data_IF_242367275344
#
_entry.id   IF_242367275344
#
_cell.length_a   1.000
_cell.length_b   1.000
_cell.length_c   1.000
_cell.angle_alpha   90.00
_cell.angle_beta   90.00
_cell.angle_gamma   90.00
#
_symmetry.space_group_name_H-M   'P 1'
#
loop_
_entity.id
_entity.type
_entity.pdbx_description
1 polymer ?
#
# COMPACT_ATOMS: atom_id res chain seq x y z
N UNK A 1 -19.47 -11.45 -14.51
CA UNK A 1 -18.37 -13.11 -14.05
C UNK A 1 -17.65 -12.39 -14.80
N UNK A 2 -16.54 -11.80 -13.88
CA UNK A 2 -14.87 -11.77 -14.47
C UNK A 2 -14.35 -13.58 -14.48
N UNK A 3 -13.25 -13.29 -14.78
CA UNK A 3 -12.83 -14.47 -14.78
C UNK A 3 -11.21 -14.49 -14.17
N UNK A 4 -10.71 -15.28 -13.00
CA UNK A 4 -9.89 -14.85 -12.18
C UNK A 4 -8.39 -15.88 -12.77
N UNK A 5 -9.09 -16.90 -13.40
CA UNK A 5 -8.19 -17.85 -14.29
C UNK A 5 -8.43 -18.72 -15.39
N UNK A 6 -7.49 -18.35 -16.48
CA UNK A 6 -7.66 -19.16 -17.63
C UNK A 6 -6.50 -20.18 -17.69
N UNK A 7 -7.01 -21.28 -18.40
CA UNK A 7 -6.26 -22.52 -18.25
C UNK A 7 -6.67 -23.25 -19.27
N UNK A 8 -5.86 -23.50 -20.23
CA UNK A 8 -6.24 -24.91 -21.19
C UNK A 8 -6.61 -26.54 -20.77
N UNK A 9 -6.96 -27.36 -21.72
CA UNK A 9 -7.49 -28.36 -21.50
C UNK A 9 -6.08 -29.66 -21.21
N UNK A 10 -5.27 -29.01 -21.73
CA UNK A 10 -4.24 -29.79 -21.40
C UNK A 10 -3.04 -29.31 -19.72
N UNK A 11 -3.64 -28.02 -19.08
CA UNK A 11 -3.57 -28.06 -17.61
C UNK A 11 -2.43 -26.66 -18.01
N UNK A 12 -2.09 -26.39 -19.29
CA UNK A 12 -1.25 -25.29 -19.44
C UNK A 12 -2.09 -23.79 -18.93
N UNK A 13 -1.77 -22.86 -17.81
CA UNK A 13 -2.73 -21.68 -17.56
C UNK A 13 -1.79 -20.70 -17.82
N UNK A 14 -2.48 -19.99 -19.02
CA UNK A 14 -2.77 -18.45 -19.62
C UNK A 14 -2.49 -17.48 -18.16
N UNK A 15 -3.36 -17.49 -17.42
CA UNK A 15 -3.75 -15.92 -16.36
C UNK A 15 -4.17 -16.77 -14.96
N UNK A 16 -3.52 -16.46 -14.16
CA UNK A 16 -4.26 -16.48 -12.94
C UNK A 16 -3.97 -15.55 -11.68
N UNK A 17 -4.85 -14.96 -11.76
CA UNK A 17 -5.00 -13.91 -10.46
C UNK A 17 -5.41 -14.56 -9.54
N UNK A 18 -5.32 -15.85 -8.76
CA UNK A 18 -5.60 -16.02 -7.60
C UNK A 18 -4.74 -15.77 -6.27
N UNK A 19 -3.33 -15.55 -6.90
CA UNK A 19 -2.35 -14.87 -5.92
C UNK A 19 -2.52 -13.55 -6.04
N UNK A 20 -3.03 -12.66 -6.68
CA UNK A 20 -2.93 -11.54 -6.54
C UNK A 20 -3.23 -10.70 -5.15
N UNK A 21 -2.88 -9.88 -4.51
CA UNK A 21 -2.72 -9.15 -3.45
C UNK A 21 -3.32 -7.54 -4.10
N UNK A 22 -3.49 -7.11 -5.21
CA UNK A 22 -3.82 -5.73 -5.22
C UNK A 22 -5.15 -5.24 -4.47
N UNK A 23 -5.55 -4.50 -3.43
CA UNK A 23 -6.28 -3.79 -2.98
C UNK A 23 -6.85 -2.53 -3.51
N UNK A 24 -7.78 -1.73 -3.27
CA UNK A 24 -8.37 -0.50 -3.67
C UNK A 24 -7.86 0.84 -2.54
N UNK A 25 -6.91 -0.13 -1.67
CA UNK A 25 -6.56 0.53 -0.65
C UNK A 25 -5.10 0.33 -0.40
N UNK A 26 -4.10 -0.72 -1.80
CA UNK A 26 -3.13 -0.70 -2.27
C UNK A 26 -2.94 0.49 -3.41
N UNK A 27 -3.39 0.21 -4.35
CA UNK A 27 -3.37 1.27 -5.47
C UNK A 27 -3.46 2.68 -5.22
N UNK A 28 -3.21 3.06 -6.06
CA UNK A 28 -3.52 4.69 -6.42
C UNK A 28 -4.46 5.12 -6.70
N UNK A 29 -5.47 6.48 -6.41
CA UNK A 29 -6.21 6.90 -6.44
C UNK A 29 -6.26 7.02 -8.15
N UNK A 30 -7.59 6.52 -8.22
CA UNK A 30 -7.92 6.78 -9.73
C UNK A 30 -7.38 5.65 -11.26
N UNK A 31 -6.07 4.76 -10.59
CA UNK A 31 -6.06 3.72 -10.90
C UNK A 31 -6.66 2.72 -11.28
N UNK A 32 -7.04 2.38 -12.45
CA UNK A 32 -7.96 0.63 -12.82
C UNK A 32 -6.56 -0.35 -12.28
N UNK A 33 -7.03 -1.22 -12.03
CA UNK A 33 -6.63 -2.72 -11.87
C UNK A 33 -7.55 -4.08 -11.49
N UNK A 34 -7.02 -5.08 -11.39
CA UNK A 34 -7.70 -6.39 -10.81
C UNK A 34 -7.36 -6.65 -9.86
N UNK A 35 -8.79 -7.82 -8.80
CA UNK A 35 -7.95 -8.22 -7.86
C UNK A 35 -8.41 -9.61 -8.52
N UNK A 36 -7.98 -10.62 -7.41
CA UNK A 36 -7.53 -12.15 -6.77
C UNK A 36 -9.01 -12.78 -8.11
N UNK A 37 -9.92 -12.45 -7.88
CA UNK A 37 -11.48 -12.66 -8.22
C UNK A 37 -11.96 -12.04 -9.98
N UNK A 38 -10.70 -11.62 -10.27
CA UNK A 38 -10.85 -10.92 -11.94
C UNK A 38 -11.54 -9.74 -11.63
N UNK A 39 -12.05 -9.63 -10.67
CA UNK A 39 -13.04 -8.11 -10.89
C UNK A 39 -12.39 -6.64 -10.92
N UNK A 40 -12.70 -5.82 -11.72
CA UNK A 40 -12.40 -4.25 -11.92
C UNK A 40 -12.23 -4.09 -10.92
N UNK A 41 -11.14 -3.12 -10.14
CA UNK A 41 -11.23 -2.36 -8.85
C UNK A 41 -10.29 -0.90 -9.32
N UNK A 42 -10.69 -0.03 -8.68
CA UNK A 42 -10.29 1.49 -8.28
C UNK A 42 -9.41 1.79 -7.16
N UNK A 43 -8.41 2.40 -7.87
CA UNK A 43 -7.09 2.50 -6.41
C UNK A 43 -7.92 3.57 -5.63
N UNK A 44 -7.64 3.52 -4.58
CA UNK A 44 -8.08 4.92 -3.40
C UNK A 44 -6.99 5.71 -2.89
N UNK A 45 -6.16 5.11 -2.88
CA UNK A 45 -4.67 5.66 -2.37
C UNK A 45 -3.78 6.36 -2.31
N UNK A 46 -4.18 7.72 -1.12
CA UNK A 46 -3.83 9.10 -1.40
C UNK A 46 -2.49 9.30 -0.88
N UNK A 47 -1.54 9.12 -1.65
CA UNK A 47 0.11 10.11 -0.85
C UNK A 47 -0.29 10.56 0.07
N UNK A 48 0.22 11.36 1.44
CA UNK A 48 0.59 12.40 2.10
C UNK A 48 2.15 13.29 1.80
N UNK A 49 2.10 14.54 1.91
CA UNK A 49 3.05 14.71 1.67
C UNK A 49 3.31 15.56 2.81
N UNK A 50 4.78 15.61 2.82
CA UNK A 50 5.77 15.84 4.33
C UNK A 50 7.03 17.07 3.76
N UNK A 51 6.78 18.12 4.37
CA UNK A 51 7.44 19.35 4.10
C UNK A 51 9.22 18.80 5.21
N UNK A 52 10.10 18.40 4.58
CA UNK A 52 11.17 18.28 6.18
C UNK A 52 12.50 18.92 4.96
N UNK A 53 12.87 20.35 5.69
CA UNK A 53 14.20 20.75 5.40
C UNK A 53 14.15 21.44 4.24
N UNK A 54 12.73 21.93 3.72
CA UNK A 54 12.70 22.30 2.14
C UNK A 54 12.50 20.99 1.33
N UNK A 55 12.06 20.01 1.40
CA UNK A 55 12.37 18.74 0.77
C UNK A 55 11.39 18.20 0.93
N UNK A 56 10.16 17.62 -0.45
CA UNK A 56 8.55 17.43 -0.09
C UNK A 56 9.19 15.61 -0.19
N UNK A 57 8.54 14.58 0.56
CA UNK A 57 8.51 13.50 0.97
C UNK A 57 6.96 13.21 0.88
N UNK A 58 6.89 12.29 -0.05
CA UNK A 58 5.51 11.61 -0.35
C UNK A 58 5.33 9.85 0.44
N UNK A 59 4.57 10.24 1.65
CA UNK A 59 4.46 9.03 2.35
C UNK A 59 3.38 8.51 1.59
N UNK A 60 3.12 6.98 1.44
CA UNK A 60 2.28 6.13 1.06
C UNK A 60 2.03 5.31 2.41
N UNK A 61 0.70 5.81 3.07
CA UNK A 61 0.35 4.45 4.23
C UNK A 61 -0.35 3.02 3.51
N UNK A 62 0.63 2.48 3.44
CA UNK A 62 0.29 0.90 3.02
C UNK A 62 0.04 -0.06 4.33
N UNK A 63 -1.23 -0.23 4.65
CA UNK A 63 -2.00 -1.15 5.90
C UNK A 63 -1.54 -2.43 5.72
N UNK A 64 0.21 -2.41 5.52
CA UNK A 64 0.57 -3.55 5.91
C UNK A 64 1.99 -4.07 6.69
N UNK A 65 2.33 -2.46 5.80
CA UNK A 65 4.18 -2.01 6.34
C UNK A 65 4.31 -1.26 7.73
N UNK A 66 3.91 -2.13 8.76
CA UNK A 66 4.37 -1.75 10.13
C UNK A 66 5.74 -1.15 9.90
N UNK A 67 6.56 -0.03 9.85
CA UNK A 67 7.55 -0.01 10.21
C UNK A 67 8.19 -0.18 11.60
N UNK A 68 8.01 -1.57 11.27
CA UNK A 68 9.22 -2.44 12.53
C UNK A 68 11.12 -1.94 11.87
N UNK A 69 11.39 -1.35 12.50
CA UNK A 69 12.79 -1.24 12.29
C UNK A 69 13.38 -2.36 13.07
N UNK A 70 13.81 -3.31 13.14
CA UNK A 70 14.48 -4.39 13.77
C UNK A 70 14.77 -3.43 15.04
N UNK A 71 14.43 -3.60 15.92
CA UNK A 71 14.89 -3.03 17.27
C UNK A 71 14.17 -1.34 17.94
N UNK A 72 13.51 -0.84 16.96
CA UNK A 72 13.15 0.27 17.52
C UNK A 72 11.83 0.33 17.46
N UNK A 73 10.35 0.34 18.10
CA UNK A 73 9.17 1.11 18.22
C UNK A 73 9.28 2.56 18.72
N UNK A 74 8.94 3.35 17.37
CA UNK A 74 8.58 4.52 17.84
C UNK A 74 7.21 4.76 18.63
N UNK A 75 7.45 4.67 20.19
CA UNK A 75 6.30 4.71 20.97
C UNK A 75 6.20 6.57 21.18
N UNK A 76 5.34 6.55 20.09
CA UNK A 76 4.78 8.34 20.48
C UNK A 76 4.01 8.01 21.97
N UNK A 77 4.68 8.38 23.08
CA UNK A 77 3.53 8.99 24.23
C UNK A 77 3.01 10.47 23.77
N UNK A 78 1.79 10.89 24.21
CA UNK A 78 1.09 11.96 24.20
C UNK A 78 1.89 13.07 24.59
N UNK A 79 2.97 12.64 25.57
CA UNK A 79 3.89 13.55 26.49
C UNK A 79 5.09 14.26 25.00
N UNK A 80 5.08 13.45 24.34
CA UNK A 80 6.26 13.91 23.14
C UNK A 80 6.12 14.29 22.35
N UNK A 81 4.82 15.57 21.99
CA UNK A 81 4.34 16.28 21.11
C UNK A 81 4.82 17.49 21.79
N UNK A 82 5.10 18.00 23.10
CA UNK A 82 4.80 19.01 23.36
C UNK A 82 5.96 19.57 23.93
N UNK A 83 7.40 18.87 23.72
CA UNK A 83 8.71 19.81 24.09
C UNK A 83 10.30 19.38 23.40
N UNK A 84 9.91 18.95 21.89
CA UNK A 84 11.30 19.16 21.44
C UNK A 84 10.98 20.39 20.27
N UNK A 85 12.18 21.13 20.81
CA UNK A 85 13.31 21.96 19.87
C UNK A 85 14.08 20.99 19.65
N UNK A 86 14.47 20.38 18.54
CA UNK A 86 15.74 19.67 17.52
C UNK A 86 16.43 20.26 17.08
N UNK A 87 17.54 19.73 18.10
CA UNK A 87 18.85 20.68 18.10
C UNK A 87 19.58 19.15 17.39
N UNK A 88 20.06 20.04 16.11
CA UNK A 88 20.91 19.14 15.36
C UNK A 88 22.47 18.75 15.77
#
# INVERSE_FOLDING_TARGET
MANNKVQLSDGTVLLDLTGDTVTPETLMAGVIAHNAAGERIVGICVAKEFNVDGSVVKLVDVPSRTMQQEGSTLKLSPAAINEHTLTI
#
